data_IF_802128843473
#
_entry.id   IF_802128843473
#
_cell.length_a   1.000
_cell.length_b   1.000
_cell.length_c   1.000
_cell.angle_alpha   90.00
_cell.angle_beta   90.00
_cell.angle_gamma   90.00
#
_symmetry.space_group_name_H-M   'P 1'
#
loop_
_entity.id
_entity.type
_entity.pdbx_description
1 polymer ?
#
# COMPACT_ATOMS: atom_id res chain seq x y z
N UNK A 1 16.41 7.89 -4.44
CA UNK A 1 15.62 6.65 -4.29
C UNK A 1 16.05 5.55 -4.64
N UNK A 2 16.47 4.71 -3.54
CA UNK A 2 17.30 3.63 -4.33
C UNK A 2 16.59 2.68 -5.50
N UNK A 3 15.03 2.31 -5.02
CA UNK A 3 14.14 1.78 -6.05
C UNK A 3 13.99 2.68 -7.27
N UNK A 4 13.95 3.88 -7.36
CA UNK A 4 13.79 4.48 -8.17
C UNK A 4 14.82 4.40 -9.52
N UNK A 5 15.95 4.53 -8.63
CA UNK A 5 17.37 4.71 -9.60
C UNK A 5 17.64 3.04 -10.05
N UNK A 6 17.48 2.23 -9.15
CA UNK A 6 17.74 0.88 -10.13
C UNK A 6 16.42 0.00 -10.55
N UNK A 7 15.07 0.57 -10.34
CA UNK A 7 14.48 -0.31 -11.08
C UNK A 7 12.99 0.50 -11.59
N UNK A 8 13.14 1.83 -11.69
CA UNK A 8 12.31 2.60 -12.05
C UNK A 8 10.68 2.89 -11.56
N UNK A 9 10.97 2.54 -9.85
CA UNK A 9 9.39 2.15 -9.47
C UNK A 9 9.81 2.27 -8.50
N UNK A 10 8.70 2.86 -7.27
CA UNK A 10 8.88 3.31 -6.43
C UNK A 10 8.38 2.23 -5.47
N UNK A 11 7.95 0.95 -5.80
CA UNK A 11 8.07 -0.33 -4.78
C UNK A 11 8.28 -1.78 -6.09
N UNK A 12 8.95 -2.75 -5.40
CA UNK A 12 9.16 -3.69 -5.77
C UNK A 12 8.79 -4.55 -5.33
N UNK A 13 7.97 -5.96 -5.78
CA UNK A 13 7.59 -6.85 -5.87
C UNK A 13 8.40 -8.20 -6.08
N UNK A 14 9.10 -9.01 -5.32
CA UNK A 14 9.45 -10.17 -5.60
C UNK A 14 9.03 -11.00 -5.11
N UNK A 15 8.82 -12.18 -6.48
CA UNK A 15 8.18 -13.52 -6.03
C UNK A 15 9.12 -14.44 -5.99
N UNK A 16 9.31 -15.51 -5.13
CA UNK A 16 10.14 -16.67 -5.15
C UNK A 16 9.07 -17.80 -4.80
N UNK A 17 9.23 -18.74 -5.29
CA UNK A 17 8.81 -20.38 -5.23
C UNK A 17 9.51 -20.88 -3.83
N UNK A 18 8.84 -21.45 -3.03
CA UNK A 18 9.00 -21.74 -1.44
C UNK A 18 8.28 -23.25 -1.36
N UNK A 19 9.24 -24.16 -1.27
CA UNK A 19 8.16 -25.71 -1.24
C UNK A 19 7.05 -25.77 -2.36
N UNK A 20 5.81 -25.54 -1.49
CA UNK A 20 4.71 -25.88 -1.76
C UNK A 20 3.89 -24.44 -2.20
N UNK A 21 4.57 -23.42 -1.55
CA UNK A 21 4.25 -22.48 -2.14
C UNK A 21 5.13 -21.37 -2.55
N UNK A 22 4.53 -19.88 -2.00
CA UNK A 22 5.24 -18.86 -3.27
C UNK A 22 5.54 -17.80 -1.51
N UNK A 23 6.64 -17.17 -1.69
CA UNK A 23 7.14 -15.95 -0.86
C UNK A 23 7.24 -14.74 -1.55
N UNK A 24 6.51 -13.52 -1.23
CA UNK A 24 6.13 -12.10 -1.60
C UNK A 24 7.05 -11.04 -1.07
N UNK A 25 8.21 -10.84 -1.33
CA UNK A 25 8.85 -9.81 -0.72
C UNK A 25 8.55 -8.68 -1.03
N UNK A 26 7.94 -7.60 -0.74
CA UNK A 26 7.95 -6.08 -1.06
C UNK A 26 8.71 -5.40 -0.76
N UNK A 27 9.41 -4.80 -1.51
CA UNK A 27 10.00 -3.38 -0.86
C UNK A 27 9.53 -1.91 -1.27
N UNK A 28 9.07 -1.24 -0.49
CA UNK A 28 8.39 -0.19 -0.97
C UNK A 28 8.90 1.21 0.16
N UNK A 29 8.95 2.30 -0.59
CA UNK A 29 8.98 3.22 0.47
C UNK A 29 7.92 3.88 1.23
N UNK A 30 6.97 3.24 0.93
CA UNK A 30 5.63 3.54 1.63
C UNK A 30 5.71 3.15 2.90
N UNK A 31 6.45 1.79 3.33
CA UNK A 31 6.91 1.25 4.58
C UNK A 31 7.48 1.93 5.52
N UNK A 32 8.85 2.25 5.10
CA UNK A 32 9.59 3.02 5.58
C UNK A 32 9.93 4.43 5.76
N UNK A 33 9.50 5.13 4.73
CA UNK A 33 9.43 6.18 5.42
C UNK A 33 8.68 7.41 5.10
N UNK A 34 7.92 7.23 5.58
CA UNK A 34 6.16 8.15 5.82
C UNK A 34 5.64 7.94 7.49
N UNK A 35 6.38 7.01 7.78
CA UNK A 35 5.49 6.88 9.41
C UNK A 35 6.67 7.41 10.10
N UNK A 36 7.68 8.27 9.68
CA UNK A 36 7.99 9.95 9.71
C UNK A 36 7.70 10.75 8.98
N UNK A 37 6.88 11.67 9.84
CA UNK A 37 5.58 12.60 9.58
C UNK A 37 6.93 13.99 9.07
N UNK A 38 7.30 13.85 8.38
CA UNK A 38 7.91 14.74 7.48
C UNK A 38 7.51 16.34 7.00
N UNK A 39 6.02 16.24 7.12
CA UNK A 39 5.77 17.45 6.74
C UNK A 39 4.05 17.61 7.10
N UNK A 40 3.58 18.65 7.35
CA UNK A 40 1.90 18.90 8.17
C UNK A 40 0.92 17.92 7.43
N UNK A 41 1.04 17.75 6.73
CA UNK A 41 -0.25 17.03 5.64
C UNK A 41 0.04 15.90 6.10
N UNK A 42 1.01 14.84 6.71
CA UNK A 42 1.49 13.88 7.18
C UNK A 42 1.09 13.44 8.59
N UNK A 43 0.81 14.23 9.14
CA UNK A 43 0.53 14.32 10.78
C UNK A 43 -0.78 14.59 10.76
N UNK A 44 -1.95 15.56 9.58
CA UNK A 44 -3.56 15.30 9.58
C UNK A 44 -3.82 13.80 9.87
N UNK A 45 -5.22 13.90 9.93
CA UNK A 45 -5.65 12.13 10.78
C UNK A 45 -5.93 11.43 9.27
N UNK A 46 -6.53 10.17 9.31
CA UNK A 46 -6.47 9.48 8.70
C UNK A 46 -7.91 9.48 8.08
N UNK A 47 -8.33 9.78 8.71
CA UNK A 47 -9.95 11.02 8.04
C UNK A 47 -9.70 11.61 6.67
N UNK A 48 -8.70 12.48 7.31
CA UNK A 48 -8.60 13.29 6.15
C UNK A 48 -8.18 12.74 4.98
N UNK A 49 -6.79 11.82 4.91
CA UNK A 49 -6.69 10.84 3.78
C UNK A 49 -8.04 9.97 3.34
N UNK A 50 -8.93 9.95 4.05
CA UNK A 50 -10.05 9.13 3.07
C UNK A 50 -11.22 10.35 2.89
N UNK A 51 -10.96 11.46 3.29
CA UNK A 51 -12.11 13.02 2.37
C UNK A 51 -11.02 12.96 0.47
N UNK A 52 -9.52 12.74 1.10
CA UNK A 52 -9.15 13.40 0.18
C UNK A 52 -9.15 12.57 -0.86
N UNK A 53 -9.02 11.18 -0.38
CA UNK A 53 -9.27 10.06 -1.60
C UNK A 53 -10.78 9.82 -2.08
N UNK A 54 -11.73 10.27 -1.75
CA UNK A 54 -13.23 10.79 -1.96
C UNK A 54 -13.63 9.07 -1.95
N UNK A 55 -13.26 8.81 -0.57
CA UNK A 55 -13.83 7.36 -0.18
C UNK A 55 -15.13 7.29 0.25
N UNK A 56 -15.95 6.32 0.61
CA UNK A 56 -17.42 6.77 0.68
C UNK A 56 -17.54 6.15 2.41
N UNK A 57 -18.70 7.39 2.57
CA UNK A 57 -19.01 7.61 3.80
C UNK A 57 -18.39 6.76 5.12
N UNK A 58 -18.76 5.59 4.78
CA UNK A 58 -18.49 4.05 5.90
C UNK A 58 -17.38 4.39 6.53
N UNK A 59 -16.14 4.41 4.96
CA UNK A 59 -15.32 4.52 5.39
C UNK A 59 -14.32 5.57 5.67
N UNK A 60 -15.25 7.12 5.81
CA UNK A 60 -14.75 7.89 6.53
C UNK A 60 -15.09 7.58 8.22
N UNK A 61 -16.32 6.79 8.11
CA UNK A 61 -16.95 6.99 9.56
C UNK A 61 -15.62 5.90 10.29
N UNK A 62 -15.49 4.98 9.15
CA UNK A 62 -14.07 3.88 9.98
C UNK A 62 -12.86 4.69 10.15
N UNK A 63 -12.32 5.63 9.47
CA UNK A 63 -11.08 6.24 9.39
C UNK A 63 -11.17 6.94 10.89
N UNK A 64 -12.62 7.90 10.81
CA UNK A 64 -12.72 8.66 12.17
C UNK A 64 -12.25 7.93 13.34
N UNK A 65 -12.74 7.00 13.69
CA UNK A 65 -13.23 5.95 14.76
C UNK A 65 -11.29 5.46 14.96
N UNK A 66 -10.94 5.68 14.09
CA UNK A 66 -9.15 5.21 14.18
C UNK A 66 -8.65 6.19 14.29
N UNK A 67 -9.14 7.01 15.24
CA UNK A 67 -7.93 8.14 15.77
C UNK A 67 -6.56 8.51 15.84
N UNK A 68 -5.99 7.13 16.13
CA UNK A 68 -4.81 7.27 16.77
C UNK A 68 -4.04 6.93 15.07
N UNK A 69 -4.72 6.46 14.23
CA UNK A 69 -4.02 6.81 13.11
C UNK A 69 -3.85 8.42 12.06
N UNK A 70 -2.68 8.43 11.68
CA UNK A 70 -2.61 9.74 11.19
C UNK A 70 -2.52 9.34 9.55
N UNK A 71 -2.32 10.34 8.36
CA UNK A 71 -2.68 10.09 7.30
C UNK A 71 -1.52 9.73 6.84
N UNK A 72 -0.20 9.35 7.36
CA UNK A 72 0.86 8.75 6.42
C UNK A 72 0.53 7.22 6.79
N UNK A 73 0.23 6.75 7.98
CA UNK A 73 -0.53 5.58 8.41
C UNK A 73 -1.15 4.82 7.19
N UNK A 74 -2.15 5.55 7.01
CA UNK A 74 -3.52 5.38 6.10
C UNK A 74 -3.52 5.13 4.98
N UNK A 75 -2.34 6.49 4.54
CA UNK A 75 -1.77 5.81 3.11
C UNK A 75 -0.60 5.08 2.52
N UNK A 76 -0.09 4.60 3.62
CA UNK A 76 0.92 3.53 3.91
C UNK A 76 0.34 2.03 3.33
N UNK A 77 -0.59 2.41 4.47
CA UNK A 77 -1.36 0.57 4.34
C UNK A 77 -2.49 0.85 3.21
N UNK A 78 -3.12 1.86 2.53
CA UNK A 78 -3.44 1.79 1.42
C UNK A 78 -2.78 1.51 0.22
N UNK A 79 -1.89 2.15 0.26
CA UNK A 79 -1.02 1.94 -0.91
C UNK A 79 -0.37 0.47 -1.19
N UNK A 80 0.19 0.11 0.00
CA UNK A 80 0.32 -1.31 -0.04
C UNK A 80 0.08 -2.14 0.10
N UNK A 81 -1.37 -1.94 0.39
CA UNK A 81 -2.75 -3.33 -0.11
C UNK A 81 -2.88 -3.19 -1.35
N UNK A 82 -3.16 -2.44 -2.12
CA UNK A 82 -3.75 -2.29 -2.84
C UNK A 82 -2.49 -2.88 -4.28
N UNK A 83 -1.22 -2.28 -3.77
CA UNK A 83 -0.26 -3.14 -4.94
C UNK A 83 -0.03 -4.63 -4.23
N UNK A 84 -0.31 -5.06 -3.54
CA UNK A 84 -0.52 -6.27 -3.23
C UNK A 84 -1.87 -6.92 -3.73
N UNK A 85 -3.20 -6.23 -3.92
CA UNK A 85 -4.08 -6.91 -4.46
C UNK A 85 -3.61 -6.64 -5.91
N UNK A 86 -3.32 -6.27 -6.66
CA UNK A 86 -3.19 -5.73 -7.72
C UNK A 86 -2.24 -6.98 -8.48
N UNK A 87 -1.26 -7.59 -8.10
CA UNK A 87 -0.41 -8.14 -8.39
C UNK A 87 -0.99 -9.97 -8.09
N UNK A 88 -1.95 -9.86 -7.30
CA UNK A 88 -2.66 -11.30 -6.87
C UNK A 88 -3.54 -11.40 -7.83
N UNK A 89 -4.24 -10.04 -8.29
CA UNK A 89 -5.40 -10.41 -9.48
C UNK A 89 -4.98 -10.80 -10.68
N UNK A 90 -3.65 -9.90 -10.81
CA UNK A 90 -2.85 -9.99 -12.53
C UNK A 90 -2.31 -11.38 -12.44
N UNK A 91 -1.73 -12.45 -11.20
CA UNK A 91 -1.21 -13.53 -11.44
C UNK A 91 -2.73 -14.74 -11.29
N UNK A 92 -4.02 -14.59 -11.03
CA UNK A 92 -5.23 -14.88 -11.02
C UNK A 92 -5.63 -15.05 -12.60
N UNK A 93 -5.27 -13.76 -13.04
CA UNK A 93 -5.63 -13.52 -14.31
C UNK A 93 -4.67 -14.55 -15.42
N UNK A 94 -3.76 -14.31 -15.03
CA UNK A 94 -2.48 -15.35 -15.98
C UNK A 94 -2.66 -16.91 -15.69
N UNK A 95 -3.23 -17.55 -14.41
CA UNK A 95 -3.78 -18.88 -14.20
C UNK A 95 -4.95 -18.76 -15.26
N UNK A 96 -6.05 -18.36 -15.11
CA UNK A 96 -7.09 -18.59 -15.93
C UNK A 96 -7.09 -18.52 -17.42
N UNK A 97 -6.01 -17.63 -17.72
CA UNK A 97 -5.49 -17.88 -19.16
C UNK A 97 -4.93 -18.97 -20.03
N UNK A 98 -4.21 -19.76 -18.88
CA UNK A 98 -3.60 -20.93 -19.05
C UNK A 98 -4.11 -21.99 -18.91
N UNK A 99 -5.57 -21.96 -18.70
CA UNK A 99 -6.58 -23.14 -18.45
C UNK A 99 -7.54 -23.26 -19.47
#
# INVERSE_FOLDING_TARGET
NELRQKYNSYAVLITFDCGKGNVIHMISHFYLQRSETRGERHKMSSEQFAMDMNASEGIKAKAKKMSHLNYAQAQSSATSSAFIYNQLAERMKKKSSNN
#
